data_IF_798395093095
#
_entry.id   IF_798395093095
#
_cell.length_a   1.000
_cell.length_b   1.000
_cell.length_c   1.000
_cell.angle_alpha   90.00
_cell.angle_beta   90.00
_cell.angle_gamma   90.00
#
_symmetry.space_group_name_H-M   'P 1'
#
loop_
_entity.id
_entity.type
_entity.pdbx_description
1 polymer ?
#
# COMPACT_ATOMS: atom_id res chain seq x y z
N UNK A 1 -13.81 26.40 19.01
CA UNK A 1 -14.47 25.80 20.25
C UNK A 1 -14.02 23.74 19.66
N UNK A 2 -13.47 23.67 20.38
CA UNK A 2 -13.27 22.22 20.87
C UNK A 2 -14.21 21.35 20.40
N UNK A 3 -14.17 20.32 19.13
CA UNK A 3 -15.25 19.17 19.08
C UNK A 3 -14.13 18.21 19.53
N UNK A 4 -14.34 17.47 21.01
CA UNK A 4 -13.85 16.55 21.20
C UNK A 4 -14.49 15.24 20.35
N UNK A 5 -14.01 14.98 19.16
CA UNK A 5 -14.74 13.39 19.26
C UNK A 5 -15.02 12.32 19.91
N UNK A 6 -15.88 12.05 20.82
CA UNK A 6 -16.86 11.12 21.55
C UNK A 6 -16.08 9.70 21.00
N UNK A 7 -15.44 9.06 21.96
CA UNK A 7 -15.68 7.66 21.70
C UNK A 7 -16.63 7.06 20.90
N UNK A 8 -16.67 7.01 20.23
CA UNK A 8 -17.82 6.00 18.99
C UNK A 8 -17.31 4.62 19.68
N UNK A 9 -17.82 3.95 20.22
CA UNK A 9 -18.05 2.55 20.37
C UNK A 9 -18.99 1.91 18.73
N UNK A 10 -18.29 1.72 17.72
CA UNK A 10 -19.01 1.52 16.41
C UNK A 10 -19.43 -0.69 16.74
N UNK A 11 -20.87 -0.51 17.16
CA UNK A 11 -21.50 -1.77 16.78
C UNK A 11 -21.69 -2.52 15.29
N UNK A 12 -20.43 -2.76 14.72
CA UNK A 12 -21.13 -2.84 13.13
C UNK A 12 -22.05 -4.36 13.03
N UNK A 13 -23.22 -4.08 12.04
CA UNK A 13 -24.15 -4.57 12.15
C UNK A 13 -24.20 -6.11 10.88
N UNK A 14 -24.83 -6.93 11.42
CA UNK A 14 -24.59 -8.37 10.35
C UNK A 14 -25.30 -8.25 9.64
N UNK A 15 -25.21 -8.81 8.38
CA UNK A 15 -26.14 -9.27 7.46
C UNK A 15 -25.63 -10.55 6.75
N UNK A 16 -26.22 -11.66 7.96
CA UNK A 16 -26.13 -13.08 7.48
C UNK A 16 -27.48 -13.50 6.55
N UNK A 17 -27.29 -13.89 5.14
CA UNK A 17 -28.24 -14.21 4.18
C UNK A 17 -27.60 -15.50 3.84
N UNK A 18 -27.22 -16.60 4.67
CA UNK A 18 -27.70 -18.15 4.33
C UNK A 18 -28.62 -18.85 4.14
N UNK A 19 -29.20 -19.51 2.89
CA UNK A 19 -29.82 -20.17 2.40
C UNK A 19 -29.15 -21.31 1.58
N UNK A 20 -29.34 -22.66 2.49
CA UNK A 20 -28.49 -24.16 2.20
C UNK A 20 -29.16 -24.27 0.88
N UNK A 21 -28.25 -24.51 -0.05
CA UNK A 21 -28.49 -25.42 -1.55
C UNK A 21 -27.53 -26.44 -1.82
N UNK A 22 -27.40 -27.34 -1.53
CA UNK A 22 -26.48 -28.44 -1.86
C UNK A 22 -25.39 -28.31 -2.90
N UNK A 23 -23.96 -28.31 -3.18
CA UNK A 23 -23.08 -28.72 -4.34
C UNK A 23 -22.43 -27.52 -5.01
N UNK A 24 -21.47 -27.17 -4.08
CA UNK A 24 -20.00 -26.83 -4.82
C UNK A 24 -19.23 -26.22 -3.72
N UNK A 25 -17.79 -26.61 -3.75
CA UNK A 25 -17.20 -26.13 -2.40
C UNK A 25 -16.86 -24.68 -3.15
N UNK A 26 -17.54 -23.46 -2.44
CA UNK A 26 -17.07 -22.10 -2.76
C UNK A 26 -16.02 -21.89 -1.21
N UNK A 27 -14.72 -21.44 -1.76
CA UNK A 27 -14.24 -20.96 -0.67
C UNK A 27 -14.32 -19.33 -0.93
N UNK A 28 -14.55 -18.86 0.32
CA UNK A 28 -15.19 -17.63 0.64
C UNK A 28 -14.44 -17.10 2.21
N UNK A 29 -12.83 -17.24 2.36
CA UNK A 29 -12.35 -16.78 3.33
C UNK A 29 -12.34 -15.46 3.23
N UNK A 30 -13.30 -14.89 4.13
CA UNK A 30 -13.51 -13.24 4.60
C UNK A 30 -12.73 -13.27 5.62
N UNK A 31 -11.40 -12.37 5.57
CA UNK A 31 -10.29 -12.24 6.54
C UNK A 31 -10.94 -11.01 6.94
N UNK A 32 -12.02 -10.72 8.00
CA UNK A 32 -12.52 -9.57 8.95
C UNK A 32 -11.47 -9.30 9.84
N UNK A 33 -11.05 -8.04 9.20
CA UNK A 33 -10.21 -7.34 10.78
C UNK A 33 -10.72 -6.22 10.61
N UNK A 34 -11.66 -6.05 12.03
CA UNK A 34 -11.85 -4.46 12.52
C UNK A 34 -10.99 -3.42 12.58
N UNK A 35 -10.94 -2.64 11.45
CA UNK A 35 -9.42 -1.97 12.31
C UNK A 35 -10.24 -0.67 12.74
N UNK A 36 -9.62 -1.00 14.43
CA UNK A 36 -10.14 -0.11 14.96
C UNK A 36 -8.34 1.06 14.68
N UNK A 37 -8.77 2.42 14.95
CA UNK A 37 -7.26 3.60 14.92
C UNK A 37 -6.74 2.57 16.19
N UNK A 38 -5.17 2.03 15.67
CA UNK A 38 -4.71 1.52 16.61
C UNK A 38 -3.47 3.20 17.20
N UNK A 39 -2.54 2.56 18.25
CA UNK A 39 -1.70 3.67 18.40
C UNK A 39 -1.17 4.30 17.66
N UNK A 40 -0.49 3.26 16.27
CA UNK A 40 0.27 3.86 15.41
C UNK A 40 -0.11 4.89 14.47
N UNK A 41 -1.77 4.57 13.78
CA UNK A 41 -2.41 5.66 12.94
C UNK A 41 -3.07 6.71 13.73
N UNK A 42 -3.03 6.41 15.38
CA UNK A 42 -2.84 7.61 15.76
C UNK A 42 -2.30 9.22 15.82
N UNK A 43 -0.71 7.90 16.24
CA UNK A 43 0.20 8.86 16.17
C UNK A 43 0.89 9.49 14.28
N UNK A 44 0.29 8.56 13.42
CA UNK A 44 0.96 9.34 12.29
C UNK A 44 -0.07 10.66 11.88
N UNK A 45 -1.38 10.30 12.43
CA UNK A 45 -2.41 11.75 12.04
C UNK A 45 -1.86 12.79 12.84
N UNK A 46 -1.82 12.63 13.93
CA UNK A 46 -0.57 13.60 14.88
C UNK A 46 0.32 14.14 14.51
N UNK A 47 1.38 13.34 14.01
CA UNK A 47 2.27 13.63 13.32
C UNK A 47 2.52 14.67 12.38
N UNK A 48 1.21 14.14 11.38
CA UNK A 48 1.05 15.01 9.84
C UNK A 48 -0.23 16.03 10.13
N UNK A 49 -0.33 16.61 10.91
CA UNK A 49 -0.91 17.58 11.34
C UNK A 49 -1.02 18.75 11.01
N UNK A 50 0.57 19.34 11.27
CA UNK A 50 0.91 20.40 10.29
C UNK A 50 1.01 20.50 8.45
N UNK A 51 0.98 19.34 8.73
CA UNK A 51 0.96 18.70 6.77
C UNK A 51 -0.95 19.24 6.51
N UNK A 52 -1.78 18.58 7.40
CA UNK A 52 -2.82 19.00 7.15
C UNK A 52 -3.64 20.17 6.89
N UNK A 53 -2.97 21.15 7.60
CA UNK A 53 -3.30 22.32 8.17
C UNK A 53 -2.72 23.23 6.94
N UNK A 54 -1.62 23.23 6.87
CA UNK A 54 -0.68 23.70 5.64
C UNK A 54 -0.08 22.92 4.51
N UNK A 55 -0.70 22.39 3.55
CA UNK A 55 -0.37 21.29 2.60
C UNK A 55 0.76 22.14 1.52
N UNK A 56 1.86 21.47 1.42
CA UNK A 56 2.76 21.81 0.82
C UNK A 56 4.20 20.33 1.11
N UNK A 57 4.74 20.37 0.00
CA UNK A 57 5.94 20.01 -0.04
C UNK A 57 6.94 20.29 1.52
N UNK A 58 7.27 21.32 1.51
CA UNK A 58 8.01 21.87 2.60
C UNK A 58 7.31 21.77 3.87
N UNK A 59 5.74 21.32 3.84
CA UNK A 59 5.34 20.90 5.07
C UNK A 59 6.10 19.36 5.17
N UNK A 60 5.19 18.46 4.15
CA UNK A 60 5.70 17.53 4.47
C UNK A 60 7.01 16.91 4.30
N UNK A 61 7.57 17.37 3.31
CA UNK A 61 9.21 16.89 4.06
C UNK A 61 9.74 16.69 5.05
N UNK A 62 8.97 17.85 5.76
CA UNK A 62 10.06 17.72 7.51
C UNK A 62 10.13 16.34 8.33
N UNK A 63 8.94 15.52 7.76
CA UNK A 63 8.17 14.53 8.76
C UNK A 63 9.02 13.15 7.59
N UNK A 64 10.00 13.58 6.35
CA UNK A 64 10.27 12.30 5.34
C UNK A 64 11.51 12.01 5.67
N UNK A 65 11.86 10.65 5.80
CA UNK A 65 13.03 10.55 6.25
C UNK A 65 13.93 8.90 5.00
N UNK A 66 15.22 9.08 4.70
CA UNK A 66 15.84 8.06 3.24
C UNK A 66 16.02 7.02 4.58
N UNK A 67 15.60 5.87 3.49
CA UNK A 67 16.05 4.47 4.36
C UNK A 67 16.32 3.79 3.32
N UNK A 68 17.25 2.66 3.31
CA UNK A 68 18.21 1.94 2.82
C UNK A 68 17.50 0.93 2.82
N UNK A 69 17.40 -0.24 1.78
CA UNK A 69 16.14 -1.14 1.67
C UNK A 69 17.44 -2.53 0.87
N UNK A 70 17.14 -3.93 1.14
CA UNK A 70 17.62 -4.75 0.51
C UNK A 70 17.00 -4.73 -0.39
N UNK A 71 17.08 -5.04 -1.88
CA UNK A 71 16.46 -5.87 -2.97
C UNK A 71 17.22 -6.85 -4.07
N UNK A 72 16.20 -7.44 -4.66
CA UNK A 72 17.19 -7.96 -5.92
C UNK A 72 16.64 -7.50 -7.12
N UNK A 73 17.88 -6.87 -7.64
CA UNK A 73 17.81 -6.71 -9.07
C UNK A 73 18.16 -8.07 -10.42
N UNK A 74 17.98 -8.27 -11.48
CA UNK A 74 18.02 -8.81 -12.76
C UNK A 74 19.28 -8.19 -13.51
N UNK A 75 20.40 -8.74 -13.22
CA UNK A 75 21.63 -8.67 -14.65
C UNK A 75 21.52 -10.20 -15.54
N UNK A 76 21.45 -9.71 -16.88
CA UNK A 76 21.25 -10.66 -17.82
C UNK A 76 20.38 -12.27 -17.15
N UNK A 77 19.44 -12.02 -16.69
CA UNK A 77 18.46 -12.58 -16.06
C UNK A 77 18.66 -13.43 -15.13
N UNK A 78 19.99 -13.53 -14.31
CA UNK A 78 20.63 -13.47 -12.54
C UNK A 78 19.68 -12.41 -12.08
N UNK A 79 19.43 -13.02 -10.85
CA UNK A 79 19.13 -12.24 -9.40
C UNK A 79 20.48 -12.23 -8.96
N UNK A 80 20.32 -10.95 -8.63
CA UNK A 80 22.00 -10.09 -7.98
C UNK A 80 21.19 -9.37 -7.16
N UNK A 81 21.69 -9.42 -5.54
CA UNK A 81 22.11 -8.56 -4.50
C UNK A 81 22.20 -6.93 -4.41
N UNK A 82 21.31 -6.49 -4.50
CA UNK A 82 21.62 -5.02 -4.32
C UNK A 82 20.67 -4.07 -3.31
N UNK A 83 20.73 -2.78 -3.19
CA UNK A 83 20.03 -2.03 -1.92
C UNK A 83 19.48 -0.86 -2.55
N UNK A 84 18.11 -0.45 -2.57
CA UNK A 84 17.13 1.14 -3.13
C UNK A 84 17.35 1.41 -2.11
N UNK A 85 17.33 3.20 -2.51
CA UNK A 85 17.20 3.96 -1.45
C UNK A 85 15.68 4.90 -1.85
N UNK A 86 14.73 4.75 -0.31
CA UNK A 86 13.33 5.06 -0.62
C UNK A 86 12.88 5.97 0.54
N UNK A 87 12.55 7.31 0.24
CA UNK A 87 12.16 8.50 1.00
C UNK A 87 10.65 7.95 1.48
N UNK A 88 10.44 7.97 2.88
CA UNK A 88 9.12 7.88 3.51
C UNK A 88 8.95 8.56 4.56
N UNK A 89 7.57 8.27 5.53
CA UNK A 89 7.24 8.70 6.43
C UNK A 89 8.37 8.39 7.81
N UNK A 90 8.59 9.00 8.59
CA UNK A 90 9.53 9.19 9.62
C UNK A 90 9.01 7.26 10.33
N UNK A 91 7.91 7.62 11.04
CA UNK A 91 6.86 6.55 11.76
C UNK A 91 6.73 5.28 10.94
N UNK A 92 6.79 5.03 9.75
CA UNK A 92 7.06 3.89 8.89
C UNK A 92 8.12 3.76 8.56
N UNK A 93 9.22 4.49 9.16
CA UNK A 93 10.57 3.90 8.56
C UNK A 93 10.96 2.54 8.32
N UNK A 94 11.17 2.07 9.68
CA UNK A 94 11.69 0.43 10.67
C UNK A 94 10.44 -0.36 9.86
N UNK A 95 8.97 -0.52 9.96
CA UNK A 95 8.02 -1.13 9.16
C UNK A 95 8.62 -1.41 7.33
N UNK A 96 9.11 -0.05 6.85
CA UNK A 96 9.41 -0.64 5.32
C UNK A 96 10.77 -1.06 5.15
N UNK A 97 11.93 -0.94 6.38
CA UNK A 97 12.80 -1.70 6.19
C UNK A 97 12.22 -3.64 6.56
N UNK A 98 11.59 -3.39 7.17
CA UNK A 98 11.18 -5.41 7.46
C UNK A 98 10.68 -5.81 6.31
N UNK A 99 9.59 -4.86 5.34
CA UNK A 99 8.69 -5.38 4.29
C UNK A 99 10.05 -5.57 3.73
N UNK A 100 10.69 -4.89 3.13
CA UNK A 100 11.80 -4.96 1.68
C UNK A 100 12.56 -6.31 2.70
N UNK A 101 12.90 -6.32 3.87
CA UNK A 101 13.66 -7.47 4.37
C UNK A 101 12.84 -8.82 4.13
N UNK A 102 11.84 -8.94 4.46
CA UNK A 102 10.88 -9.86 3.99
C UNK A 102 10.95 -10.81 2.53
N UNK A 103 10.41 -9.25 1.75
CA UNK A 103 10.80 -9.58 0.35
C UNK A 103 12.22 -10.39 -0.45
N UNK A 104 13.11 -9.59 0.08
CA UNK A 104 14.47 -9.99 -0.09
C UNK A 104 15.02 -11.76 0.53
N UNK A 105 14.13 -11.94 1.44
CA UNK A 105 14.54 -13.23 2.14
C UNK A 105 13.59 -14.36 1.41
N UNK A 106 12.43 -13.74 0.90
CA UNK A 106 11.28 -14.65 0.49
C UNK A 106 12.02 -15.50 -0.63
N UNK A 107 11.30 -16.46 -0.84
CA UNK A 107 11.75 -17.89 -1.79
C UNK A 107 11.80 -17.12 -3.34
N UNK A 108 10.68 -15.99 -3.25
CA UNK A 108 10.42 -15.48 -4.88
C UNK A 108 11.58 -14.51 -5.46
N UNK A 109 12.20 -14.15 -4.31
CA UNK A 109 13.81 -13.08 -4.84
C UNK A 109 13.18 -12.13 -5.79
N UNK A 110 12.09 -11.36 -5.34
CA UNK A 110 11.42 -10.58 -6.32
C UNK A 110 12.21 -9.45 -7.18
N UNK A 111 12.47 -9.30 -8.09
CA UNK A 111 12.96 -8.22 -8.54
C UNK A 111 12.79 -7.14 -8.38
N UNK A 112 13.57 -5.72 -8.32
CA UNK A 112 12.81 -4.49 -8.24
C UNK A 112 13.70 -3.94 -8.80
N UNK A 113 13.36 -2.96 -10.06
CA UNK A 113 14.22 -2.52 -10.75
C UNK A 113 13.60 -0.82 -10.73
N UNK A 114 12.55 -0.45 -10.58
CA UNK A 114 12.26 0.97 -9.61
C UNK A 114 11.38 0.79 -8.33
N UNK A 115 11.40 1.73 -7.57
CA UNK A 115 10.54 1.54 -6.36
C UNK A 115 10.99 3.61 -5.99
N UNK A 116 9.29 3.75 -5.84
CA UNK A 116 9.08 4.90 -4.92
C UNK A 116 8.44 5.06 -4.39
N UNK A 117 8.84 6.44 -3.19
CA UNK A 117 8.02 6.58 -1.98
C UNK A 117 7.57 7.99 -1.83
N UNK A 118 7.74 8.61 -1.28
CA UNK A 118 7.41 9.91 -1.13
C UNK A 118 7.72 10.89 -2.08
N UNK A 119 6.79 11.50 -2.79
CA UNK A 119 6.89 12.41 -3.82
C UNK A 119 5.55 12.98 -3.99
N UNK A 120 5.97 14.82 -3.87
CA UNK A 120 4.57 15.47 -3.17
C UNK A 120 3.96 15.51 -4.58
N UNK A 121 2.86 15.67 -4.59
CA UNK A 121 1.89 15.38 -5.93
C UNK A 121 1.15 16.49 -5.99
N UNK A 122 0.70 16.75 -7.81
CA UNK A 122 0.01 18.08 -7.78
C UNK A 122 -1.41 17.54 -6.67
N UNK A 123 -2.09 16.97 -6.70
CA UNK A 123 -3.07 16.79 -6.20
C UNK A 123 -2.93 16.83 -4.31
N UNK A 124 -1.54 17.16 -3.85
CA UNK A 124 -1.42 17.62 -2.51
C UNK A 124 -1.86 16.22 -1.46
N UNK A 125 -2.32 16.58 -0.81
CA UNK A 125 -2.82 15.26 0.78
C UNK A 125 -3.86 14.39 0.02
N UNK A 126 -4.36 14.76 -1.11
CA UNK A 126 -5.30 13.23 -1.67
C UNK A 126 -4.27 12.41 -2.19
N UNK A 127 -2.96 12.60 -2.26
CA UNK A 127 -1.89 11.57 -2.66
C UNK A 127 -0.95 11.33 -1.45
N UNK A 128 -1.71 9.84 -1.01
CA UNK A 128 -0.83 9.40 -0.11
C UNK A 128 0.72 9.02 -0.25
N UNK A 129 1.44 9.23 -1.69
CA UNK A 129 2.67 9.52 -1.55
C UNK A 129 3.28 10.92 -1.30
N UNK A 130 2.23 11.51 -1.19
CA UNK A 130 2.47 13.47 -0.45
C UNK A 130 2.54 13.00 0.99
N UNK A 131 2.28 12.14 1.24
CA UNK A 131 2.16 12.00 3.00
C UNK A 131 3.43 10.82 3.51
N UNK A 132 4.24 10.29 2.39
CA UNK A 132 5.39 9.24 3.11
C UNK A 132 5.01 8.08 2.68
N UNK A 133 3.42 7.88 2.84
CA UNK A 133 2.61 6.53 3.31
C UNK A 133 2.14 5.91 2.23
N UNK A 134 2.89 5.74 1.04
CA UNK A 134 2.59 5.02 -0.33
C UNK A 134 3.89 4.72 -0.62
N UNK A 135 3.92 3.43 -1.28
CA UNK A 135 5.13 2.70 -2.07
C UNK A 135 4.70 2.42 -3.34
N UNK A 136 5.89 2.68 -4.45
CA UNK A 136 5.41 2.60 -6.24
C UNK A 136 6.09 1.54 -6.62
N UNK A 137 6.06 -0.08 -6.87
CA UNK A 137 7.11 -1.27 -7.41
C UNK A 137 7.05 -1.29 -8.29
N UNK A 138 7.78 -0.94 -9.38
CA UNK A 138 7.93 -1.47 -10.91
C UNK A 138 6.91 -0.96 -12.04
N UNK A 139 6.52 0.41 -11.69
CA UNK A 139 5.36 0.62 -12.61
C UNK A 139 5.25 0.39 -14.49
N UNK A 140 6.45 -0.08 -14.91
CA UNK A 140 6.21 -0.23 -16.30
C UNK A 140 5.30 -1.67 -15.96
N UNK A 141 5.74 -2.56 -15.05
CA UNK A 141 5.07 -3.86 -14.95
C UNK A 141 3.87 -4.11 -14.22
N UNK A 142 3.49 -3.35 -13.60
CA UNK A 142 2.41 -3.02 -12.76
C UNK A 142 1.64 -1.86 -12.74
N UNK A 143 0.95 -1.71 -13.87
CA UNK A 143 0.61 0.03 -14.59
C UNK A 143 -0.56 0.01 -13.55
N UNK A 144 -1.02 0.94 -13.64
CA UNK A 144 -2.33 1.74 -13.07
C UNK A 144 -3.10 1.45 -14.40
N UNK A 145 -4.28 1.03 -13.88
CA UNK A 145 -5.50 1.07 -15.02
C UNK A 145 -6.63 1.70 -14.78
N UNK A 146 -7.56 2.14 -15.76
CA UNK A 146 -8.70 2.84 -15.80
C UNK A 146 -9.94 1.78 -15.04
N UNK A 147 -11.39 2.15 -14.78
CA UNK A 147 -12.38 0.75 -14.57
C UNK A 147 -12.45 -0.08 -15.63
N UNK A 148 -12.37 0.80 -16.82
CA UNK A 148 -12.35 -0.31 -17.96
C UNK A 148 -11.34 -0.87 -18.16
N UNK A 149 -10.57 -0.81 -17.65
CA UNK A 149 -9.02 -1.88 -17.95
C UNK A 149 -8.00 -1.09 -18.55
N UNK A 150 -8.08 0.12 -18.97
CA UNK A 150 -7.61 0.65 -20.07
C UNK A 150 -6.09 1.49 -19.42
N UNK A 151 -4.84 0.99 -19.30
CA UNK A 151 -3.83 1.52 -19.01
C UNK A 151 -3.31 2.81 -19.00
N UNK A 152 -3.47 3.53 -18.05
CA UNK A 152 -3.41 4.83 -17.71
C UNK A 152 -1.78 5.37 -17.02
N UNK A 153 -0.91 4.46 -16.93
CA UNK A 153 0.44 4.61 -16.03
C UNK A 153 0.95 3.09 -16.21
N UNK A 154 2.43 3.08 -16.37
CA UNK A 154 2.77 2.02 -17.02
C UNK A 154 2.90 1.39 -18.31
N UNK A 155 2.68 -0.20 -18.54
CA UNK A 155 3.11 -0.60 -19.81
C UNK A 155 1.73 -2.14 -19.45
N UNK A 156 2.30 -3.06 -18.41
CA UNK A 156 1.41 -4.12 -18.85
C UNK A 156 1.78 -5.04 -17.48
N UNK A 157 0.60 -5.64 -16.79
CA UNK A 157 0.58 -6.59 -15.54
C UNK A 157 0.76 -8.11 -16.24
N UNK A 158 1.63 -8.70 -15.73
CA UNK A 158 1.89 -9.87 -16.30
C UNK A 158 2.61 -10.55 -15.49
N UNK A 159 1.67 -11.42 -14.11
CA UNK A 159 2.38 -11.89 -13.35
C UNK A 159 2.53 -13.42 -13.92
N UNK A 160 3.83 -13.91 -12.89
CA UNK A 160 3.95 -15.44 -13.58
C UNK A 160 4.73 -15.51 -14.98
N UNK A 161 4.04 -14.26 -15.70
CA UNK A 161 5.10 -14.34 -16.91
C UNK A 161 6.44 -13.62 -17.00
N UNK A 162 5.89 -12.06 -16.74
CA UNK A 162 7.03 -11.02 -16.05
C UNK A 162 7.56 -11.08 -14.64
N UNK A 163 8.94 -11.48 -14.48
CA UNK A 163 9.67 -11.27 -13.44
C UNK A 163 9.55 -10.19 -12.46
N UNK A 164 9.08 -9.09 -13.18
CA UNK A 164 8.77 -8.16 -12.35
C UNK A 164 7.33 -7.14 -12.21
N UNK A 165 6.68 -8.46 -12.55
CA UNK A 165 5.04 -7.99 -12.14
C UNK A 165 4.80 -8.87 -10.76
N UNK A 166 4.00 -7.84 -10.51
CA UNK A 166 3.42 -8.73 -8.74
C UNK A 166 2.62 -9.47 -9.01
N UNK A 167 3.01 -10.72 -8.35
CA UNK A 167 2.27 -11.36 -8.24
C UNK A 167 0.84 -11.64 -6.97
N UNK A 168 -0.52 -11.60 -7.09
CA UNK A 168 -1.51 -11.61 -6.04
C UNK A 168 -0.97 -12.07 -4.83
N UNK A 169 -0.21 -13.24 -4.94
CA UNK A 169 -0.16 -14.48 -3.77
C UNK A 169 1.57 -14.29 -3.20
N UNK A 170 2.26 -13.23 -4.02
CA UNK A 170 3.32 -12.86 -4.07
C UNK A 170 4.41 -12.77 -2.63
N UNK A 171 5.42 -13.31 -2.63
CA UNK A 171 6.31 -12.30 -1.58
C UNK A 171 6.01 -10.75 -0.57
N UNK A 172 6.22 -9.99 -2.10
CA UNK A 172 5.98 -8.40 -2.28
C UNK A 172 4.29 -8.39 -1.53
N UNK A 173 3.17 -9.08 -2.13
CA UNK A 173 1.63 -8.77 -1.38
C UNK A 173 1.85 -9.13 -0.48
N UNK A 174 2.33 -10.45 0.62
CA UNK A 174 2.36 -10.94 1.58
C UNK A 174 3.09 -9.67 2.78
N UNK A 175 4.22 -9.42 2.07
CA UNK A 175 5.11 -8.65 3.02
C UNK A 175 4.73 -7.24 3.74
N UNK A 176 3.40 -6.70 2.42
CA UNK A 176 3.11 -5.52 2.70
C UNK A 176 1.57 -5.39 3.56
N UNK A 177 0.73 -6.79 3.04
CA UNK A 177 -0.59 -7.01 3.75
C UNK A 177 -0.57 -7.67 4.84
N UNK A 178 0.45 -8.54 5.57
CA UNK A 178 0.64 -8.80 6.68
C UNK A 178 0.72 -7.90 7.81
N UNK A 179 1.54 -6.80 7.51
CA UNK A 179 2.10 -5.68 7.77
C UNK A 179 0.47 -4.46 8.29
N UNK A 180 -0.49 -4.66 7.37
CA UNK A 180 -1.86 -3.94 7.22
C UNK A 180 -1.46 -3.06 5.95
N UNK A 181 -1.20 -2.65 5.05
CA UNK A 181 -0.76 -1.94 3.99
C UNK A 181 -1.88 -2.57 3.22
N UNK A 182 -2.41 -1.75 1.91
CA UNK A 182 -3.35 -2.10 1.47
C UNK A 182 -2.94 -2.17 -0.08
N UNK A 183 -2.96 -3.47 -0.59
CA UNK A 183 -2.83 -3.39 -1.99
C UNK A 183 -3.32 -2.44 -3.07
N UNK A 184 -2.94 -1.93 -3.97
CA UNK A 184 -3.81 -1.22 -5.07
C UNK A 184 -4.86 -1.52 -6.23
N UNK A 185 -4.96 -3.05 -6.22
CA UNK A 185 -4.93 -4.12 -7.12
C UNK A 185 -6.26 -4.27 -6.95
N UNK A 186 -6.93 -3.90 -5.68
CA UNK A 186 -8.40 -3.82 -5.65
C UNK A 186 -9.34 -2.65 -5.65
N UNK A 187 -8.63 -1.72 -5.99
CA UNK A 187 -8.86 0.43 -6.01
C UNK A 187 -9.84 0.19 -7.52
N UNK A 188 -10.91 0.70 -7.38
CA UNK A 188 -12.05 0.96 -8.60
C UNK A 188 -10.98 1.74 -10.04
N UNK A 189 -9.94 2.10 -10.31
CA UNK A 189 -8.45 2.27 -10.45
C UNK A 189 -7.79 1.33 -10.18
N UNK A 190 -7.77 -0.14 -10.35
CA UNK A 190 -6.85 -0.90 -10.05
C UNK A 190 -5.14 -0.36 -10.45
N UNK A 191 -4.33 -0.61 -9.49
CA UNK A 191 -3.15 0.40 -9.39
C UNK A 191 -2.00 -0.84 -8.73
N UNK A 192 -1.57 -1.90 -9.87
CA UNK A 192 -0.54 -3.08 -9.27
C UNK A 192 0.44 -2.72 -8.60
N UNK A 193 1.06 -1.11 -9.17
CA UNK A 193 2.19 -0.93 -8.53
C UNK A 193 1.96 -0.10 -6.71
N UNK A 194 1.23 -0.08 -6.93
CA UNK A 194 1.28 1.18 -5.26
C UNK A 194 0.43 0.27 -4.02
N UNK A 195 1.49 0.56 -3.28
CA UNK A 195 0.59 0.02 -1.58
C UNK A 195 0.81 1.33 -0.93
N UNK A 196 -0.49 1.22 0.37
CA UNK A 196 -0.37 2.09 1.17
C UNK A 196 -0.66 1.89 2.45
N UNK A 197 -0.10 2.53 3.33
CA UNK A 197 -0.63 2.28 5.06
C UNK A 197 -1.78 2.85 4.99
N UNK A 198 -2.70 2.73 5.40
CA UNK A 198 -4.37 3.45 5.80
C UNK A 198 -4.08 3.75 7.63
N UNK A 199 -4.69 4.98 7.46
CA UNK A 199 -4.60 5.59 9.09
C UNK A 199 -6.66 5.60 9.53
N UNK A 200 -7.17 6.36 8.32
CA UNK A 200 -8.54 6.54 8.57
C UNK A 200 -9.28 5.44 8.05
N UNK A 201 -10.47 5.27 9.53
CA UNK A 201 -11.15 3.96 8.93
C UNK A 201 -11.90 4.94 8.19
N UNK A 202 -12.06 5.36 7.14
CA UNK A 202 -13.35 5.89 6.61
C UNK A 202 -14.00 4.66 5.90
N UNK A 203 -15.31 4.61 6.90
CA UNK A 203 -16.39 3.76 5.83
C UNK A 203 -16.84 4.96 4.75
N UNK A 204 -16.15 5.40 3.76
CA UNK A 204 -16.79 5.77 2.29
C UNK A 204 -16.82 4.93 1.53
N UNK A 205 -17.78 4.10 0.88
CA UNK A 205 -17.77 3.59 -0.03
C UNK A 205 -16.70 4.61 -1.25
N UNK A 206 -15.53 4.24 -1.71
CA UNK A 206 -14.97 4.67 -2.40
C UNK A 206 -15.35 4.51 -4.01
N UNK A 207 -16.66 5.00 -4.00
CA UNK A 207 -16.72 5.30 -5.50
C UNK A 207 -15.81 6.67 -5.97
N UNK A 208 -14.78 5.77 -6.97
CA UNK A 208 -13.99 6.84 -8.03
C UNK A 208 -14.56 6.29 -9.42
#
# INVERSE_FOLDING_TARGET
MKKYIKKSIFIGIFSIIGIMGTGNKLYAEQNFRQWYADDKTEKIETELEDVYNNPSHATAVKYMVWVEVPVWNLKNGKKVSSKARIQVLNLLADEVKEIFTEIYNGPEKFPIKSVGGYNWRPNGIESLHSLGRAIDINPDENPQLSPDGVVLVGKKWEPYQNPYSITPEGDVVRAFTSRGWVWGANYTRPDYMHFDFPTRVEFEFINY
#
